data_IF_716407240906
#
_entry.id   IF_716407240906
#
_cell.length_a   1.000
_cell.length_b   1.000
_cell.length_c   1.000
_cell.angle_alpha   90.00
_cell.angle_beta   90.00
_cell.angle_gamma   90.00
#
_symmetry.space_group_name_H-M   'P 1'
#
loop_
_entity.id
_entity.type
_entity.pdbx_description
1 polymer ?
#
# COMPACT_ATOMS: atom_id res chain seq x y z
N UNK A 1 -29.55 -25.31 26.30
CA UNK A 1 -27.92 -25.10 25.66
C UNK A 1 -28.07 -23.60 25.06
N UNK A 2 -27.28 -22.58 26.09
CA UNK A 2 -26.60 -21.19 25.81
C UNK A 2 -25.57 -21.33 24.35
N UNK A 3 -26.32 -21.13 23.49
CA UNK A 3 -25.34 -20.68 21.71
C UNK A 3 -24.16 -19.68 22.24
N UNK A 4 -22.63 -20.65 22.91
CA UNK A 4 -22.01 -19.48 22.63
C UNK A 4 -21.67 -18.70 21.76
N UNK A 5 -21.94 -17.59 21.75
CA UNK A 5 -21.23 -16.17 20.38
C UNK A 5 -20.09 -16.49 20.63
N UNK A 6 -19.91 -17.04 19.76
CA UNK A 6 -18.30 -17.11 18.98
C UNK A 6 -17.35 -14.95 18.76
N UNK A 7 -16.36 -15.62 19.67
CA UNK A 7 -16.04 -14.20 19.81
C UNK A 7 -15.93 -13.71 18.61
N UNK A 8 -17.00 -12.48 18.03
CA UNK A 8 -16.52 -11.73 17.00
C UNK A 8 -14.62 -11.44 16.22
N UNK A 9 -14.51 -12.05 15.18
CA UNK A 9 -13.16 -11.74 14.68
C UNK A 9 -12.86 -10.00 14.80
N UNK A 10 -11.75 -9.85 15.86
CA UNK A 10 -11.25 -8.30 15.76
C UNK A 10 -10.38 -8.22 14.57
N UNK A 11 -10.66 -6.69 14.64
CA UNK A 11 -10.30 -5.57 12.99
C UNK A 11 -9.19 -5.54 13.00
N UNK A 12 -8.06 -5.48 12.20
CA UNK A 12 -6.60 -4.81 12.77
C UNK A 12 -6.40 -3.75 11.29
N UNK A 13 -5.73 -2.47 12.09
CA UNK A 13 -5.09 -1.93 10.72
C UNK A 13 -3.91 -1.91 10.42
N UNK A 14 -3.03 -2.26 9.52
CA UNK A 14 -1.75 -1.69 9.44
C UNK A 14 -1.44 -0.87 8.22
N UNK A 15 -0.92 -0.07 9.12
CA UNK A 15 -0.67 1.40 8.33
C UNK A 15 0.91 1.26 7.56
N UNK A 16 1.05 1.03 6.49
CA UNK A 16 2.28 0.93 5.75
C UNK A 16 2.92 2.51 5.45
N UNK A 17 3.43 3.45 6.22
CA UNK A 17 3.98 4.74 5.82
C UNK A 17 5.32 4.67 5.25
N UNK A 18 5.86 3.50 4.89
CA UNK A 18 6.98 4.27 4.21
C UNK A 18 7.44 3.21 2.73
N UNK A 19 7.73 3.51 1.46
CA UNK A 19 8.17 3.58 0.32
C UNK A 19 9.59 3.41 -0.30
N UNK A 20 10.22 3.65 0.41
CA UNK A 20 11.77 4.09 0.30
C UNK A 20 12.47 3.99 -1.66
N UNK A 21 12.08 2.53 -2.04
CA UNK A 21 12.35 2.53 -3.17
C UNK A 21 11.71 3.25 -4.73
N UNK A 22 10.79 4.25 -4.26
CA UNK A 22 10.36 5.13 -5.21
C UNK A 22 10.52 6.64 -5.22
N UNK A 23 11.55 7.09 -4.47
CA UNK A 23 11.61 8.18 -4.05
C UNK A 23 13.25 8.12 -4.10
N UNK A 24 14.15 7.05 -3.80
CA UNK A 24 15.38 7.34 -4.61
C UNK A 24 15.27 7.21 -6.26
N UNK A 25 14.46 6.73 -6.73
CA UNK A 25 14.54 6.57 -8.53
C UNK A 25 14.00 7.87 -8.85
N UNK A 26 13.31 8.23 -7.94
CA UNK A 26 12.53 9.72 -8.87
C UNK A 26 13.43 11.35 -8.44
N UNK A 27 14.78 11.26 -8.03
CA UNK A 27 15.53 12.31 -8.44
C UNK A 27 15.12 13.31 -7.49
N UNK A 28 14.00 12.94 -6.53
CA UNK A 28 14.25 13.84 -5.07
C UNK A 28 15.51 14.06 -4.22
N UNK A 29 15.74 14.87 -4.28
CA UNK A 29 17.16 15.48 -3.61
C UNK A 29 16.91 15.20 -1.58
N UNK A 30 18.21 14.80 -1.76
CA UNK A 30 18.57 13.97 -0.17
C UNK A 30 18.03 14.47 0.70
N UNK A 31 17.33 15.57 0.36
CA UNK A 31 16.49 16.73 1.50
C UNK A 31 14.58 16.30 1.79
N UNK A 32 14.25 16.34 0.94
CA UNK A 32 12.61 16.12 0.53
C UNK A 32 11.92 15.23 1.48
N UNK A 33 11.08 15.34 2.43
CA UNK A 33 10.36 14.32 2.97
C UNK A 33 9.35 13.48 2.32
N UNK A 34 9.69 12.68 2.19
CA UNK A 34 8.95 11.52 1.31
C UNK A 34 7.23 11.92 1.53
N UNK A 35 6.66 11.62 0.20
CA UNK A 35 5.40 12.24 0.08
C UNK A 35 4.28 11.91 1.34
N UNK A 36 4.06 11.16 1.81
CA UNK A 36 3.10 10.88 3.10
C UNK A 36 3.44 11.28 4.36
N UNK A 37 4.56 12.25 4.60
CA UNK A 37 4.75 13.41 5.41
C UNK A 37 4.46 14.19 5.12
N UNK A 38 3.94 14.69 3.87
CA UNK A 38 3.81 15.89 3.11
C UNK A 38 2.10 16.28 3.61
N UNK A 39 2.08 17.61 3.92
CA UNK A 39 1.04 18.25 4.36
C UNK A 39 0.08 18.60 2.93
N UNK A 40 -1.28 18.22 3.30
CA UNK A 40 -1.84 18.99 1.80
C UNK A 40 -2.55 20.08 2.00
N UNK A 41 -2.02 21.17 1.57
CA UNK A 41 -1.86 22.52 1.82
C UNK A 41 -1.61 22.93 3.67
N UNK A 42 -2.71 23.33 4.57
CA UNK A 42 -3.11 23.97 5.90
C UNK A 42 -3.19 22.46 6.60
N UNK A 43 -3.52 21.58 5.67
CA UNK A 43 -4.41 20.23 6.63
C UNK A 43 -3.26 19.28 7.30
N UNK A 44 -4.02 17.71 7.23
CA UNK A 44 -3.32 16.81 7.58
C UNK A 44 -2.32 16.39 6.70
N UNK A 45 -1.33 15.48 6.87
CA UNK A 45 -0.24 14.70 6.30
C UNK A 45 -1.22 13.85 5.51
N UNK A 46 -0.49 12.46 4.19
CA UNK A 46 -1.18 11.96 4.51
C UNK A 46 -1.22 10.46 5.25
N UNK A 47 0.12 10.54 5.93
CA UNK A 47 -0.04 9.79 7.13
C UNK A 47 -1.22 9.64 7.99
N UNK A 48 -1.36 11.12 8.32
CA UNK A 48 -2.29 11.31 9.48
C UNK A 48 -4.15 10.75 8.68
N UNK A 49 -3.99 11.11 7.57
CA UNK A 49 -5.21 10.72 6.38
C UNK A 49 -5.25 9.42 6.57
N UNK A 50 -4.70 8.88 6.69
CA UNK A 50 -4.56 7.08 6.71
C UNK A 50 -5.00 6.60 8.15
N UNK A 51 -3.84 7.25 8.88
CA UNK A 51 -4.61 6.95 10.43
C UNK A 51 -6.04 7.38 10.50
N UNK A 52 -6.91 8.41 10.31
CA UNK A 52 -8.19 9.15 10.07
C UNK A 52 -9.02 7.69 9.62
N UNK A 53 -8.50 7.24 8.31
CA UNK A 53 -9.14 6.02 7.55
C UNK A 53 -9.09 4.77 8.91
N UNK A 54 -7.72 4.47 9.00
CA UNK A 54 -7.94 3.27 10.24
C UNK A 54 -8.72 3.16 11.40
N UNK A 55 -8.98 4.44 11.79
CA UNK A 55 -9.83 4.69 12.82
C UNK A 55 -11.38 4.57 11.90
N UNK A 56 -11.81 4.26 11.44
CA UNK A 56 -13.10 3.67 10.40
C UNK A 56 -13.05 2.80 10.61
N UNK A 57 -12.19 1.41 10.38
CA UNK A 57 -11.83 0.22 10.40
C UNK A 57 -12.22 -0.66 11.77
N UNK A 58 -10.90 -0.20 12.51
CA UNK A 58 -10.29 -0.38 13.13
C UNK A 58 -10.20 0.47 15.04
N UNK A 59 -10.28 0.09 16.07
CA UNK A 59 -10.65 0.78 17.11
C UNK A 59 -9.03 1.18 17.21
N UNK A 60 -8.40 2.37 17.75
CA UNK A 60 -7.01 2.49 17.77
C UNK A 60 -6.19 1.72 18.49
N UNK A 61 -7.08 0.85 19.11
CA UNK A 61 -6.19 -0.03 20.08
C UNK A 61 -5.52 -1.08 18.91
N UNK A 62 -6.40 -1.04 18.29
CA UNK A 62 -6.20 -2.18 17.01
C UNK A 62 -5.44 -1.49 15.87
N UNK A 63 -4.58 -0.59 16.00
CA UNK A 63 -3.89 0.14 15.07
C UNK A 63 -2.59 -0.30 15.13
N UNK A 64 -2.07 -0.80 13.84
CA UNK A 64 -0.49 -0.95 13.59
C UNK A 64 0.11 -0.20 12.76
N UNK A 65 1.17 0.24 12.82
CA UNK A 65 1.99 1.11 12.13
C UNK A 65 3.55 0.53 11.41
N UNK A 66 3.54 0.74 10.00
CA UNK A 66 4.67 0.11 9.58
C UNK A 66 5.85 1.17 9.18
N UNK A 67 6.68 2.00 9.92
CA UNK A 67 7.43 2.41 9.66
C UNK A 67 9.27 2.59 9.51
N UNK A 68 9.67 3.50 8.86
CA UNK A 68 11.19 3.54 8.64
C UNK A 68 11.93 3.99 9.91
N UNK A 69 13.42 4.01 10.90
CA UNK A 69 13.94 4.55 11.44
C UNK A 69 13.95 5.89 10.85
N UNK A 70 14.71 6.00 9.38
CA UNK A 70 14.98 6.97 8.63
C UNK A 70 14.26 8.55 8.84
N UNK A 71 13.19 7.84 9.03
CA UNK A 71 12.28 9.29 8.82
C UNK A 71 11.40 9.62 10.52
N UNK A 72 11.83 8.97 11.33
CA UNK A 72 11.15 8.98 12.60
C UNK A 72 10.87 10.52 13.26
N UNK A 73 11.62 10.88 13.02
CA UNK A 73 11.35 12.43 13.17
C UNK A 73 9.81 13.52 12.53
N UNK A 74 9.61 12.26 11.46
CA UNK A 74 8.48 13.01 9.87
C UNK A 74 7.26 12.26 10.79
N UNK A 75 7.35 10.97 11.35
CA UNK A 75 6.12 9.71 11.44
C UNK A 75 5.58 9.60 12.69
N UNK A 76 6.61 9.96 13.94
CA UNK A 76 6.55 9.58 15.27
C UNK A 76 5.44 10.83 15.85
N UNK A 77 5.64 12.09 15.48
CA UNK A 77 4.87 12.96 15.81
C UNK A 77 3.18 12.45 15.98
N UNK A 78 2.67 12.06 14.63
CA UNK A 78 1.61 11.56 14.22
C UNK A 78 1.09 10.82 14.97
N UNK A 79 1.90 9.48 15.75
CA UNK A 79 1.51 8.25 16.08
C UNK A 79 1.44 8.05 17.83
N UNK A 80 1.54 9.35 18.08
CA UNK A 80 1.68 9.37 19.67
C UNK A 80 0.67 8.34 20.57
N UNK A 81 -0.45 8.35 19.35
CA UNK A 81 -1.67 7.62 20.39
C UNK A 81 -1.27 6.43 20.39
N UNK A 82 -0.07 5.76 19.34
CA UNK A 82 -0.47 4.42 18.97
C UNK A 82 0.80 3.43 20.44
N UNK A 83 0.44 2.93 20.55
CA UNK A 83 1.40 2.27 21.68
C UNK A 83 2.88 1.68 20.90
N UNK A 84 3.80 2.02 22.10
CA UNK A 84 5.18 1.51 21.56
C UNK A 84 5.25 0.12 21.13
N UNK A 85 4.74 -0.96 21.44
CA UNK A 85 4.81 -2.65 21.15
C UNK A 85 3.65 -2.42 19.88
N UNK A 86 2.87 -1.67 19.46
CA UNK A 86 2.25 -1.66 18.03
C UNK A 86 2.85 -0.57 16.57
N UNK A 87 4.21 -0.35 16.92
CA UNK A 87 5.33 0.29 16.23
C UNK A 87 6.51 -0.56 15.50
N UNK A 88 6.41 -0.69 14.39
CA UNK A 88 7.47 -1.67 13.71
C UNK A 88 7.93 -0.79 13.34
N UNK A 89 9.53 -0.52 12.99
CA UNK A 89 9.99 0.37 13.31
C UNK A 89 11.42 -0.76 11.94
N UNK A 90 11.77 -0.33 11.23
CA UNK A 90 12.90 -1.11 9.85
C UNK A 90 14.25 0.15 10.00
N UNK A 91 15.17 -0.44 9.12
CA UNK A 91 16.16 0.31 8.84
C UNK A 91 15.69 0.84 7.06
N UNK A 92 15.60 1.95 6.86
CA UNK A 92 15.47 2.21 5.54
C UNK A 92 16.07 1.13 4.20
N UNK A 93 17.11 0.85 4.47
CA UNK A 93 18.20 0.34 3.70
C UNK A 93 17.57 -0.92 3.16
N UNK A 94 16.35 -1.32 4.01
CA UNK A 94 16.35 -3.11 3.69
C UNK A 94 14.72 -3.48 3.71
N UNK A 95 14.25 -2.16 2.85
CA UNK A 95 12.78 -2.47 3.36
C UNK A 95 11.77 -2.81 4.23
N UNK A 96 10.75 -2.34 3.59
CA UNK A 96 9.51 -1.82 4.33
C UNK A 96 8.75 -2.95 4.90
N UNK A 97 9.02 -4.07 4.09
CA UNK A 97 8.12 -5.40 4.09
C UNK A 97 8.42 -6.62 5.40
N UNK A 98 9.56 -6.08 5.49
CA UNK A 98 9.96 -6.84 7.22
C UNK A 98 9.47 -6.14 8.28
N UNK A 99 9.08 -5.23 8.22
CA UNK A 99 7.92 -4.19 9.17
C UNK A 99 6.78 -4.50 8.93
N UNK A 100 6.39 -4.87 7.96
CA UNK A 100 4.88 -5.43 7.46
C UNK A 100 4.49 -6.90 7.57
N UNK A 101 5.88 -7.76 7.31
CA UNK A 101 5.06 -9.18 8.06
C UNK A 101 5.38 -8.90 9.92
N UNK A 102 6.12 -8.51 10.09
CA UNK A 102 6.05 -8.34 11.57
C UNK A 102 4.64 -8.05 12.28
N UNK A 103 4.01 -6.84 11.91
CA UNK A 103 2.88 -6.23 12.06
C UNK A 103 1.82 -7.45 12.03
N UNK A 104 1.94 -8.06 10.72
CA UNK A 104 1.19 -9.15 10.41
C UNK A 104 1.41 -10.37 11.72
N UNK A 105 2.45 -10.58 11.44
CA UNK A 105 2.81 -11.84 12.61
C UNK A 105 2.00 -11.47 13.95
N UNK A 106 2.56 -10.29 14.64
CA UNK A 106 2.28 -9.64 15.68
C UNK A 106 0.45 -9.84 15.55
N UNK A 107 -0.33 -9.45 14.80
CA UNK A 107 -1.69 -9.36 14.55
C UNK A 107 -2.09 -10.61 14.73
N UNK A 108 -1.46 -12.20 14.39
CA UNK A 108 -2.39 -13.16 13.80
C UNK A 108 -1.98 -13.90 14.82
N UNK A 109 -0.47 -13.73 15.69
CA UNK A 109 -0.03 -14.14 16.98
C UNK A 109 -1.49 -14.04 18.09
N UNK A 110 -2.33 -13.31 18.12
CA UNK A 110 -3.60 -13.01 18.77
C UNK A 110 -4.61 -14.04 18.45
N UNK A 111 -5.09 -13.78 17.67
CA UNK A 111 -6.27 -14.83 16.59
C UNK A 111 -5.76 -15.02 15.19
N UNK A 112 -5.67 -16.22 14.69
CA UNK A 112 -5.74 -16.74 13.72
C UNK A 112 -6.76 -16.10 12.57
N UNK A 113 -7.93 -15.87 12.89
CA UNK A 113 -9.20 -15.67 12.96
C UNK A 113 -9.55 -14.20 12.59
N UNK A 114 -8.83 -13.29 13.11
CA UNK A 114 -9.02 -11.59 13.67
C UNK A 114 -8.52 -11.23 11.74
N UNK A 115 -9.31 -9.77 11.05
CA UNK A 115 -8.98 -9.60 9.99
C UNK A 115 -8.00 -8.56 9.92
N UNK A 116 -7.26 -8.69 9.27
CA UNK A 116 -6.45 -7.59 8.52
C UNK A 116 -6.72 -6.77 7.90
N UNK A 117 -6.55 -5.32 7.55
CA UNK A 117 -6.70 -4.67 6.53
C UNK A 117 -4.97 -3.90 6.82
N UNK A 118 -4.54 -3.84 5.64
CA UNK A 118 -3.44 -3.23 5.15
C UNK A 118 -3.79 -1.95 4.43
N UNK A 119 -3.41 -0.83 4.40
CA UNK A 119 -3.90 0.61 4.27
C UNK A 119 -2.33 1.00 3.90
N UNK A 120 -2.18 1.33 2.62
CA UNK A 120 -0.89 2.29 2.26
C UNK A 120 -1.10 3.49 2.68
N UNK A 121 -0.32 4.74 3.59
CA UNK A 121 -0.46 5.66 3.74
C UNK A 121 0.09 6.34 2.60
N UNK A 122 0.82 6.34 1.32
CA UNK A 122 1.31 7.00 0.52
C UNK A 122 -0.05 6.84 -0.45
N UNK A 123 -1.22 7.69 -0.46
CA UNK A 123 -2.69 7.90 -1.02
C UNK A 123 -3.19 8.82 -1.10
N UNK A 124 -3.82 9.60 -1.70
CA UNK A 124 -4.98 10.48 -1.76
C UNK A 124 -6.18 9.51 -2.06
N UNK A 125 -6.71 10.45 -1.14
CA UNK A 125 -8.74 10.45 -1.76
C UNK A 125 -9.26 11.58 -1.91
N UNK A 126 -9.81 11.77 -2.53
CA UNK A 126 -10.93 12.58 -2.52
C UNK A 126 -12.52 12.61 -2.05
N UNK A 127 -12.62 11.91 -2.06
CA UNK A 127 -14.27 11.30 -1.71
C UNK A 127 -13.88 10.07 -0.60
N UNK A 128 -13.58 10.28 0.73
CA UNK A 128 -13.59 9.23 2.05
C UNK A 128 -14.47 8.13 2.08
N UNK A 129 -15.55 8.96 1.72
CA UNK A 129 -17.06 8.13 1.76
C UNK A 129 -16.86 7.19 0.91
N UNK A 130 -16.65 7.50 -0.19
CA UNK A 130 -16.72 6.09 -1.27
C UNK A 130 -15.45 5.13 -0.90
N UNK A 131 -14.71 5.47 -0.82
CA UNK A 131 -13.78 4.40 0.34
C UNK A 131 -14.21 4.08 1.54
N UNK A 132 -14.31 4.13 1.83
CA UNK A 132 -15.00 3.66 3.40
C UNK A 132 -16.63 2.59 3.14
N UNK A 133 -17.48 3.14 2.19
CA UNK A 133 -18.16 2.14 1.46
C UNK A 133 -17.69 0.89 0.89
N UNK A 134 -16.43 1.14 0.09
CA UNK A 134 -15.69 -0.18 -0.68
C UNK A 134 -15.17 -1.04 0.75
N UNK A 135 -14.56 -0.42 1.61
CA UNK A 135 -13.97 -1.60 2.61
C UNK A 135 -15.02 -1.87 3.68
N UNK A 136 -16.01 -1.03 3.60
CA UNK A 136 -16.94 -1.87 4.33
C UNK A 136 -18.03 -3.42 3.60
N UNK A 137 -17.69 -2.89 2.23
CA UNK A 137 -18.20 -4.24 1.18
C UNK A 137 -17.03 -5.06 1.67
N UNK A 138 -15.56 -4.76 1.09
CA UNK A 138 -15.00 -5.58 1.29
C UNK A 138 -15.15 -6.85 2.45
N UNK A 139 -14.91 -6.30 3.76
CA UNK A 139 -15.11 -6.91 4.79
C UNK A 139 -16.29 -7.89 4.81
N UNK A 140 -17.04 -7.53 4.13
CA UNK A 140 -18.47 -8.20 4.30
C UNK A 140 -18.29 -9.60 3.08
N UNK A 141 -17.26 -9.12 2.22
CA UNK A 141 -17.34 -10.55 1.21
C UNK A 141 -16.26 -11.49 1.66
N UNK A 142 -15.56 -11.20 2.82
CA UNK A 142 -14.45 -11.70 3.12
C UNK A 142 -14.30 -13.01 3.42
N UNK A 143 -15.89 -13.46 4.29
CA UNK A 143 -16.54 -14.15 5.18
C UNK A 143 -16.65 -15.61 3.28
N UNK A 144 -16.44 -15.12 2.05
CA UNK A 144 -16.95 -15.84 0.76
C UNK A 144 -15.30 -16.24 0.06
N UNK A 145 -14.55 -15.97 1.13
CA UNK A 145 -13.09 -16.03 0.88
C UNK A 145 -12.08 -16.76 2.03
N UNK A 146 -12.13 -17.60 2.23
CA UNK A 146 -11.90 -17.96 3.86
C UNK A 146 -10.17 -17.72 3.61
N UNK A 147 -9.59 -18.18 2.54
CA UNK A 147 -8.43 -19.18 1.95
C UNK A 147 -7.48 -18.10 1.28
N UNK A 148 -8.16 -16.73 1.32
CA UNK A 148 -8.03 -15.79 0.34
C UNK A 148 -8.30 -14.75 0.77
N UNK A 149 -8.05 -13.40 -0.17
CA UNK A 149 -8.14 -11.87 0.13
C UNK A 149 -8.66 -11.01 -0.68
N UNK A 150 -9.31 -9.83 -0.02
CA UNK A 150 -9.97 -8.69 -1.09
C UNK A 150 -9.15 -7.68 -1.05
N UNK A 151 -8.99 -7.06 -2.71
CA UNK A 151 -8.17 -6.01 -2.36
C UNK A 151 -9.60 -5.35 -3.31
N UNK A 152 -8.99 -3.60 -3.19
CA UNK A 152 -9.62 -2.85 -3.62
C UNK A 152 -8.79 -2.38 -4.93
N UNK A 153 -9.71 -2.23 -6.11
CA UNK A 153 -9.08 -1.75 -7.68
C UNK A 153 -9.90 -0.23 -8.00
N UNK A 154 -8.89 0.35 -8.31
CA UNK A 154 -9.92 1.29 -8.67
C UNK A 154 -10.24 1.99 -10.32
N UNK A 155 -11.50 2.29 -10.44
CA UNK A 155 -11.88 2.60 -12.07
C UNK A 155 -11.53 3.94 -11.95
N UNK A 156 -10.27 4.50 -12.09
CA UNK A 156 -10.11 6.23 -12.93
C UNK A 156 -9.36 6.51 -13.38
N UNK A 157 -10.02 6.92 -14.59
CA UNK A 157 -10.01 6.87 -16.07
C UNK A 157 -8.58 7.56 -16.48
N UNK A 158 -8.12 8.64 -15.47
CA UNK A 158 -7.37 9.83 -16.09
C UNK A 158 -5.82 9.11 -15.11
N UNK A 159 -5.47 8.11 -14.65
CA UNK A 159 -4.12 7.98 -13.93
C UNK A 159 -3.54 6.68 -14.34
N UNK A 160 -2.74 6.82 -15.54
CA UNK A 160 -2.10 5.34 -15.99
C UNK A 160 -1.01 4.94 -15.98
N UNK A 161 0.20 6.28 -15.13
CA UNK A 161 1.39 5.89 -15.57
C UNK A 161 1.85 5.57 -14.22
N UNK A 162 3.41 4.90 -14.53
CA UNK A 162 3.76 4.16 -12.82
C UNK A 162 3.09 3.15 -11.76
N UNK A 163 1.38 2.71 -12.15
CA UNK A 163 0.67 1.68 -11.10
C UNK A 163 0.55 0.37 -11.55
N UNK A 164 0.20 -0.54 -11.23
CA UNK A 164 0.17 -1.67 -11.39
C UNK A 164 -1.42 -2.22 -11.57
N UNK A 165 -1.45 -3.28 -12.18
CA UNK A 165 -3.32 -3.36 -12.70
C UNK A 165 -3.84 -4.58 -12.04
N UNK A 166 -4.62 -4.79 -11.83
CA UNK A 166 -5.83 -6.47 -11.51
C UNK A 166 -6.15 -6.64 -12.54
N UNK A 167 -5.80 -7.44 -13.34
CA UNK A 167 -6.52 -8.31 -14.64
C UNK A 167 -7.89 -8.81 -13.54
N UNK A 168 -9.11 -8.69 -14.12
CA UNK A 168 -9.93 -9.04 -13.61
C UNK A 168 -11.25 -9.88 -14.82
N UNK A 169 -11.73 -10.72 -14.49
CA UNK A 169 -12.96 -11.65 -15.08
C UNK A 169 -13.92 -11.42 -15.35
N UNK A 170 -15.06 -11.86 -15.74
CA UNK A 170 -15.89 -11.14 -16.24
C UNK A 170 -17.07 -10.76 -15.13
N UNK A 171 -17.33 -9.56 -15.25
CA UNK A 171 -17.99 -8.97 -13.72
C UNK A 171 -19.53 -9.90 -13.57
N UNK A 172 -19.67 -10.24 -12.40
CA UNK A 172 -20.91 -10.81 -12.20
C UNK A 172 -21.50 -9.47 -11.36
N UNK A 173 -22.62 -8.75 -11.50
CA UNK A 173 -23.46 -7.50 -10.81
C UNK A 173 -23.55 -8.31 -9.20
N UNK A 174 -22.79 -7.06 -8.71
CA UNK A 174 -23.31 -7.17 -7.23
C UNK A 174 -22.18 -7.93 -5.87
N UNK A 175 -21.07 -8.73 -6.91
CA UNK A 175 -19.88 -9.07 -6.19
C UNK A 175 -18.38 -8.74 -6.45
N UNK A 176 -17.97 -9.39 -5.37
CA UNK A 176 -16.00 -9.15 -5.40
C UNK A 176 -15.72 -9.94 -6.78
N UNK A 177 -14.95 -9.41 -7.57
CA UNK A 177 -14.74 -9.72 -9.10
C UNK A 177 -13.01 -11.08 -8.76
N UNK A 178 -13.31 -12.22 -9.55
CA UNK A 178 -11.75 -12.97 -9.54
C UNK A 178 -10.53 -11.59 -9.99
N UNK A 179 -9.55 -12.32 -9.28
CA UNK A 179 -8.14 -11.75 -9.89
C UNK A 179 -7.43 -12.68 -10.79
N UNK A 180 -7.60 -12.78 -12.12
CA UNK A 180 -6.89 -13.69 -13.17
C UNK A 180 -5.67 -13.74 -13.57
N UNK A 181 -5.32 -11.95 -13.11
CA UNK A 181 -3.87 -11.89 -13.27
C UNK A 181 -3.50 -10.45 -12.99
N UNK A 182 -1.98 -9.97 -13.19
CA UNK A 182 -1.56 -9.18 -12.37
C UNK A 182 -0.57 -8.53 -13.90
N UNK A 183 -0.58 -7.30 -13.93
CA UNK A 183 0.57 -6.39 -15.02
C UNK A 183 1.15 -5.12 -13.79
N UNK A 184 2.34 -5.43 -14.00
CA UNK A 184 3.35 -4.71 -13.11
C UNK A 184 3.55 -3.27 -13.99
N UNK A 185 3.44 -2.33 -13.50
CA UNK A 185 3.62 -1.07 -14.50
C UNK A 185 3.80 -1.10 -15.57
N UNK A 186 2.68 -1.92 -16.21
CA UNK A 186 2.89 -1.53 -18.01
C UNK A 186 2.88 -0.04 -18.44
N UNK A 187 4.16 -0.04 -19.61
CA UNK A 187 4.10 0.78 -20.59
C UNK A 187 2.65 1.63 -20.63
N UNK A 188 2.72 2.73 -20.77
CA UNK A 188 1.64 3.98 -20.93
C UNK A 188 0.48 2.93 -21.84
N UNK A 189 0.55 3.08 -23.11
CA UNK A 189 -0.49 2.09 -24.17
C UNK A 189 -1.03 0.63 -24.40
N UNK A 190 -0.06 -0.18 -22.99
CA UNK A 190 -0.43 -1.72 -22.74
C UNK A 190 -1.50 -0.90 -21.53
N UNK A 191 -0.48 -0.05 -20.56
CA UNK A 191 -2.52 0.44 -19.50
C UNK A 191 -3.47 0.70 -19.87
N UNK A 192 -3.50 1.67 -21.47
CA UNK A 192 -4.53 1.57 -21.34
C UNK A 192 -5.64 0.71 -22.21
N UNK A 193 -4.85 0.00 -22.70
CA UNK A 193 -5.53 -1.13 -23.20
C UNK A 193 -5.82 -1.97 -22.44
N UNK A 194 -5.09 -2.44 -21.09
CA UNK A 194 -5.78 -3.31 -20.17
C UNK A 194 -6.92 -2.43 -19.26
N UNK A 195 -6.97 -1.04 -19.31
CA UNK A 195 -8.50 -0.65 -18.68
C UNK A 195 -9.66 -0.55 -19.92
N UNK A 196 -8.74 -0.56 -21.35
CA UNK A 196 -10.23 -0.71 -22.00
C UNK A 196 -10.92 -2.22 -21.76
N UNK A 197 -10.36 -2.86 -21.26
CA UNK A 197 -10.69 -4.24 -21.10
C UNK A 197 -11.21 -4.79 -19.98
N UNK A 198 -11.05 -3.51 -18.75
CA UNK A 198 -11.58 -3.48 -17.75
C UNK A 198 -10.54 -4.20 -16.61
N UNK A 199 -9.63 -3.70 -16.65
CA UNK A 199 -8.86 -4.13 -15.33
C UNK A 199 -8.64 -2.83 -14.89
N UNK A 200 -8.40 -2.99 -13.33
CA UNK A 200 -8.54 -2.09 -12.34
C UNK A 200 -6.73 -1.80 -11.66
N UNK A 201 -7.00 -0.67 -11.44
CA UNK A 201 -5.77 -0.48 -11.14
C UNK A 201 -5.40 -0.44 -9.36
N UNK A 202 -4.12 -1.39 -9.20
CA UNK A 202 -4.39 -1.89 -7.60
C UNK A 202 -3.99 -0.84 -6.41
N UNK A 203 -4.73 -0.58 -5.72
CA UNK A 203 -5.14 0.63 -4.66
C UNK A 203 -3.32 0.01 -3.93
N UNK A 204 -3.31 -1.25 -3.77
CA UNK A 204 -2.37 -1.39 -2.46
C UNK A 204 -3.18 -1.55 -1.68
N UNK A 205 -4.44 -1.53 -1.33
CA UNK A 205 -5.58 -2.19 -0.17
C UNK A 205 -5.75 -3.62 -0.11
N UNK A 206 -5.17 -4.03 1.01
CA UNK A 206 -5.84 -5.60 1.29
C UNK A 206 -6.68 -5.62 2.83
N UNK A 207 -6.82 -7.16 2.14
CA UNK A 207 -7.96 -7.55 3.20
C UNK A 207 -8.49 -8.57 3.48
N UNK A 208 -7.81 -9.50 5.05
CA UNK A 208 -7.59 -10.62 4.90
C UNK A 208 -7.93 -11.43 6.44
N UNK A 209 -8.26 -12.57 6.80
CA UNK A 209 -7.97 -13.20 7.55
C UNK A 209 -6.20 -12.90 8.17
N UNK A 210 -5.79 -12.83 9.44
CA UNK A 210 -4.55 -13.03 10.07
C UNK A 210 -3.68 -14.34 9.37
N UNK A 211 -4.69 -15.15 10.16
CA UNK A 211 -3.70 -16.43 9.75
C UNK A 211 -3.51 -16.87 8.29
N UNK A 212 -4.41 -16.23 6.94
CA UNK A 212 -3.69 -16.27 5.86
C UNK A 212 -2.59 -15.72 5.15
N UNK A 213 -2.36 -14.43 5.75
CA UNK A 213 -1.07 -13.82 5.84
C UNK A 213 0.00 -14.74 6.43
N UNK A 214 -0.32 -14.61 8.03
CA UNK A 214 0.87 -15.21 8.59
C UNK A 214 1.06 -16.76 7.80
N UNK A 215 0.35 -17.54 7.75
CA UNK A 215 0.36 -18.68 6.67
C UNK A 215 1.73 -18.85 5.86
N UNK A 216 1.27 -17.68 4.88
CA UNK A 216 1.96 -17.67 3.80
C UNK A 216 2.88 -16.52 4.15
N UNK A 217 3.29 -16.07 4.84
CA UNK A 217 5.08 -15.44 5.57
C UNK A 217 5.60 -16.50 5.89
N UNK A 218 5.12 -17.24 6.70
CA UNK A 218 5.25 -18.68 7.28
C UNK A 218 6.28 -19.80 6.22
N UNK A 219 5.21 -20.08 4.97
CA UNK A 219 5.35 -20.78 3.94
C UNK A 219 7.04 -20.64 3.46
N UNK A 220 6.64 -19.14 2.84
CA UNK A 220 7.91 -18.55 1.70
C UNK A 220 8.94 -18.29 2.47
N UNK A 221 8.97 -17.95 3.76
CA UNK A 221 10.14 -17.26 4.53
C UNK A 221 10.06 -17.79 5.93
N UNK A 222 10.43 -19.15 5.86
CA UNK A 222 10.35 -19.61 7.71
C UNK A 222 11.32 -19.42 8.67
N UNK A 223 12.49 -19.12 8.24
CA UNK A 223 13.93 -18.61 8.89
C UNK A 223 13.59 -17.11 9.58
N UNK A 224 12.74 -16.35 8.59
CA UNK A 224 12.46 -14.85 8.60
C UNK A 224 11.56 -14.66 9.46
N UNK A 225 10.43 -15.65 9.06
CA UNK A 225 9.46 -16.05 10.36
C UNK A 225 9.67 -15.49 11.37
N UNK A 226 10.22 -16.88 11.84
CA UNK A 226 10.81 -17.49 13.08
C UNK A 226 11.59 -16.49 13.95
N UNK A 227 12.14 -15.52 12.77
CA UNK A 227 13.32 -14.47 13.88
C UNK A 227 12.33 -13.39 14.28
N UNK A 228 11.26 -12.81 13.50
CA UNK A 228 10.57 -11.72 13.42
C UNK A 228 9.94 -11.90 14.68
N UNK A 229 9.13 -13.49 14.96
CA UNK A 229 8.28 -13.52 16.31
C UNK A 229 9.27 -13.56 17.35
N UNK A 230 10.51 -14.16 17.39
CA UNK A 230 11.23 -13.90 18.50
C UNK A 230 11.46 -12.61 18.87
N UNK A 231 11.68 -11.20 17.93
CA UNK A 231 11.71 -10.09 18.03
C UNK A 231 10.19 -9.37 18.78
N UNK A 232 9.08 -10.02 18.14
CA UNK A 232 7.85 -9.52 18.51
C UNK A 232 7.67 -9.81 20.13
N UNK A 233 8.01 -11.06 19.79
CA UNK A 233 7.83 -11.54 21.69
C UNK A 233 8.67 -10.48 22.83
N UNK A 234 9.60 -10.34 22.44
CA UNK A 234 10.67 -9.66 22.77
C UNK A 234 10.47 -8.08 23.27
N UNK A 235 10.41 -7.49 22.18
CA UNK A 235 9.33 -6.09 21.89
C UNK A 235 8.24 -5.68 23.17
N UNK A 236 7.34 -6.87 22.87
CA UNK A 236 5.56 -7.29 23.52
C UNK A 236 6.35 -7.19 24.77
N UNK A 237 6.95 -7.68 25.72
CA UNK A 237 7.09 -8.81 27.07
C UNK A 237 7.77 -6.93 27.82
N UNK A 238 8.27 -6.15 26.97
CA UNK A 238 8.98 -4.47 27.10
C UNK A 238 8.12 -3.52 27.02
N UNK A 239 7.01 -3.72 26.46
CA UNK A 239 5.66 -2.78 26.15
C UNK A 239 6.87 -1.54 25.07
N UNK A 240 7.82 -2.11 24.12
CA UNK A 240 8.24 -1.19 22.97
C UNK A 240 8.53 -1.74 21.92
N UNK A 241 8.70 -0.67 21.17
CA UNK A 241 8.91 -0.82 19.69
C UNK A 241 9.68 -1.82 19.36
N UNK A 242 8.97 -2.68 17.76
CA UNK A 242 9.55 -3.79 17.38
C UNK A 242 10.72 -3.35 16.22
N UNK A 243 11.80 -3.14 16.89
CA UNK A 243 12.96 -2.92 15.63
C UNK A 243 12.98 -3.78 15.05
N UNK A 244 13.29 -4.26 13.67
CA UNK A 244 13.58 -4.64 12.97
C UNK A 244 14.98 -4.62 12.28
N UNK A 245 16.44 -5.60 12.62
CA UNK A 245 17.34 -4.63 12.15
C UNK A 245 17.64 -5.56 10.73
N UNK A 246 18.31 -5.28 10.30
CA UNK A 246 19.19 -6.22 8.91
C UNK A 246 19.08 -7.54 8.93
N UNK A 247 17.77 -8.49 9.02
CA UNK A 247 18.03 -9.77 8.51
C UNK A 247 18.74 -10.36 7.83
N UNK A 248 18.91 -9.64 6.75
CA UNK A 248 19.63 -9.84 5.20
C UNK A 248 20.81 -10.24 5.19
N UNK A 249 20.98 -11.53 5.84
CA UNK A 249 22.50 -12.00 5.80
C UNK A 249 22.33 -12.62 3.80
N UNK A 250 23.82 -12.41 3.52
CA UNK A 250 24.12 -12.95 2.08
C UNK A 250 23.47 -14.58 2.22
N UNK A 251 22.34 -14.77 1.23
CA UNK A 251 21.77 -16.16 1.34
C UNK A 251 20.38 -15.78 1.50
N UNK A 252 20.07 -14.82 2.03
CA UNK A 252 18.22 -14.65 2.42
C UNK A 252 17.57 -14.56 1.07
N UNK A 253 16.54 -14.72 1.09
CA UNK A 253 15.80 -14.95 0.02
C UNK A 253 14.98 -12.86 -0.57
N UNK A 254 15.38 -12.97 -1.86
CA UNK A 254 15.14 -11.91 -2.64
C UNK A 254 13.70 -11.41 -1.91
N UNK A 255 14.23 -9.63 -1.52
CA UNK A 255 13.52 -8.92 -0.88
C UNK A 255 11.69 -9.42 -1.05
N UNK A 256 10.64 -9.79 0.25
CA UNK A 256 9.56 -10.02 -0.06
C UNK A 256 8.69 -9.15 -0.50
N UNK A 257 9.35 -8.22 -1.42
CA UNK A 257 8.52 -7.38 -2.76
C UNK A 257 7.53 -7.90 -3.75
N UNK A 258 7.99 -9.26 -4.32
CA UNK A 258 6.70 -9.66 -5.73
C UNK A 258 5.89 -10.78 -4.68
N UNK A 259 5.74 -11.42 -3.97
CA UNK A 259 4.96 -12.34 -3.06
C UNK A 259 4.03 -11.65 -2.39
N UNK A 260 4.46 -10.50 -1.55
CA UNK A 260 3.38 -9.71 -1.32
C UNK A 260 2.99 -8.47 -1.95
N UNK A 261 3.46 -8.63 -3.36
CA UNK A 261 3.29 -8.22 -4.31
C UNK A 261 2.32 -9.41 -5.16
N UNK A 262 1.32 -10.16 -4.64
CA UNK A 262 0.08 -10.33 -5.07
C UNK A 262 0.68 -11.07 -6.21
N UNK A 263 1.10 -12.50 -6.56
CA UNK A 263 1.04 -12.79 -7.66
C UNK A 263 -0.63 -13.50 -7.27
N UNK A 264 -1.50 -13.62 -8.45
CA UNK A 264 -2.81 -13.98 -8.16
C UNK A 264 -2.36 -15.96 -7.91
N UNK A 265 -1.57 -16.32 -8.17
CA UNK A 265 -0.92 -17.80 -7.52
C UNK A 265 -0.89 -18.08 -6.34
N UNK A 266 -0.46 -17.03 -5.73
CA UNK A 266 -0.39 -17.23 -4.08
C UNK A 266 -1.44 -17.14 -3.45
N UNK A 267 -2.30 -16.27 -3.86
CA UNK A 267 -3.42 -16.47 -3.09
C UNK A 267 -5.15 -16.88 -3.58
N UNK A 268 -6.36 -17.05 -3.36
CA UNK A 268 -7.42 -16.86 -3.65
C UNK A 268 -7.75 -15.42 -3.81
N UNK A 269 -7.34 -14.36 -4.76
CA UNK A 269 -7.77 -13.26 -4.83
C UNK A 269 -9.53 -12.64 -5.32
N UNK A 270 -9.90 -11.62 -4.24
CA UNK A 270 -11.05 -10.62 -5.39
C UNK A 270 -10.61 -9.40 -5.09
N UNK A 271 -11.22 -9.15 -6.30
CA UNK A 271 -11.07 -7.54 -6.21
C UNK A 271 -12.72 -6.74 -6.39
N UNK A 272 -12.59 -5.91 -5.42
CA UNK A 272 -14.12 -4.57 -5.39
C UNK A 272 -13.16 -3.42 -6.05
N UNK A 273 -14.72 -3.18 -7.52
CA UNK A 273 -13.83 -2.24 -8.03
C UNK A 273 -14.46 -0.67 -7.35
N UNK A 274 -13.70 0.42 -7.33
CA UNK A 274 -14.28 1.38 -6.81
C UNK A 274 -14.04 2.61 -8.21
N UNK A 275 -14.98 3.37 -8.03
CA UNK A 275 -15.04 4.44 -9.33
C UNK A 275 -15.61 5.79 -8.05
N UNK A 276 -14.91 6.96 -8.97
CA UNK A 276 -15.15 8.17 -7.81
C UNK A 276 -15.05 8.34 -6.93
N UNK A 277 -13.65 8.00 -6.56
CA UNK A 277 -13.33 7.97 -5.07
C UNK A 277 -11.95 9.03 -5.22
N UNK A 278 -11.59 9.12 -6.15
CA UNK A 278 -10.26 10.16 -6.60
C UNK A 278 -9.46 9.74 -5.94
N UNK A 279 -8.91 8.81 -6.14
CA UNK A 279 -7.87 7.99 -5.53
C UNK A 279 -6.46 7.84 -6.16
N UNK A 280 -5.19 8.41 -5.72
CA UNK A 280 -4.34 8.80 -6.31
C UNK A 280 -3.00 7.97 -5.51
N UNK A 281 -2.39 6.79 -6.22
CA UNK A 281 -1.12 6.15 -5.57
C UNK A 281 0.02 7.22 -5.39
N UNK A 282 0.17 8.14 -5.96
CA UNK A 282 1.41 9.48 -5.72
C UNK A 282 3.20 8.32 -5.72
N UNK A 283 3.05 7.33 -6.78
CA UNK A 283 4.11 6.74 -6.29
C UNK A 283 5.58 7.46 -7.30
N UNK A 284 5.33 8.07 -8.05
CA UNK A 284 5.91 8.70 -9.40
C UNK A 284 5.88 10.40 -9.28
N UNK A 285 7.18 10.85 -9.37
CA UNK A 285 6.95 12.51 -9.59
C UNK A 285 5.73 13.03 -10.38
N UNK A 286 5.49 11.80 -11.46
CA UNK A 286 4.41 12.25 -12.27
C UNK A 286 3.05 12.04 -12.28
N UNK A 287 3.01 11.42 -11.00
CA UNK A 287 1.70 11.31 -10.10
C UNK A 287 1.45 12.14 -9.45
N UNK A 288 2.52 12.83 -8.39
CA UNK A 288 2.45 14.08 -7.51
C UNK A 288 2.19 14.69 -8.15
N UNK A 289 2.26 15.33 -9.97
CA UNK A 289 2.72 16.37 -10.54
C UNK A 289 1.08 16.75 -10.99
N UNK A 290 0.41 15.65 -11.17
CA UNK A 290 -0.79 15.43 -11.68
C UNK A 290 -1.74 15.58 -10.73
N UNK A 291 -1.41 15.12 -9.71
CA UNK A 291 -2.05 15.48 -8.38
C UNK A 291 -2.33 17.05 -7.78
N UNK A 292 -1.59 17.95 -7.87
CA UNK A 292 -1.28 18.65 -7.94
C UNK A 292 -1.90 19.70 -9.13
N UNK A 293 -1.83 19.45 -9.93
CA UNK A 293 -2.76 20.01 -11.31
C UNK A 293 -4.27 19.91 -11.34
N UNK A 294 -4.22 18.42 -10.84
CA UNK A 294 -5.79 18.16 -10.26
C UNK A 294 -6.38 19.04 -8.98
N UNK A 295 -5.83 18.90 -8.10
CA UNK A 295 -6.34 19.96 -6.95
C UNK A 295 -5.96 21.04 -7.30
N UNK A 296 -5.27 22.22 -8.17
CA UNK A 296 -5.39 23.15 -8.95
C UNK A 296 -6.69 23.40 -9.51
N UNK A 297 -7.01 22.83 -10.62
CA UNK A 297 -8.44 22.42 -11.02
C UNK A 297 -9.95 22.90 -10.49
N UNK A 298 -10.14 22.07 -9.58
CA UNK A 298 -10.91 22.00 -8.33
C UNK A 298 -11.13 22.87 -7.95
N UNK A 299 -10.36 23.90 -7.55
CA UNK A 299 -9.91 24.90 -6.70
C UNK A 299 -9.65 24.63 -5.49
N UNK A 300 -8.84 23.48 -5.24
CA UNK A 300 -8.13 23.09 -3.89
C UNK A 300 -6.44 23.59 -3.93
N UNK A 301 -6.18 24.48 -4.75
CA UNK A 301 -5.02 25.03 -4.71
C UNK A 301 -3.83 25.32 -3.42
N UNK A 302 -4.60 25.64 -2.03
CA UNK A 302 -4.30 25.24 -0.49
C UNK A 302 -4.07 23.96 -0.69
N UNK A 303 -4.28 23.16 -1.14
CA UNK A 303 -3.82 21.93 -0.75
C UNK A 303 -2.81 21.08 -1.40
N UNK A 304 -2.66 21.64 -2.88
CA UNK A 304 -1.78 21.71 -3.91
C UNK A 304 -0.32 22.29 -3.62
N UNK A 305 -0.70 23.37 -2.49
CA UNK A 305 1.08 23.92 -2.28
C UNK A 305 1.74 22.92 -1.22
N UNK A 306 1.26 22.05 -0.82
CA UNK A 306 2.13 21.21 0.53
C UNK A 306 2.56 20.15 -0.66
N UNK A 307 2.12 19.78 -1.59
CA UNK A 307 2.65 19.01 -2.71
C UNK A 307 4.11 19.16 -3.73
N UNK A 308 3.62 20.56 -4.24
CA UNK A 308 4.63 21.50 -4.99
C UNK A 308 6.21 21.84 -4.42
N UNK A 309 6.16 20.97 -3.26
CA UNK A 309 7.67 20.97 -3.18
C UNK A 309 8.30 19.47 -3.53
N UNK A 310 7.47 18.88 -4.49
CA UNK A 310 8.27 17.50 -5.23
C UNK A 310 7.97 17.76 -6.49
N UNK A 311 7.55 19.08 -6.78
CA UNK A 311 7.42 18.87 -8.29
C UNK A 311 9.00 19.21 -8.69
N UNK A 312 9.15 18.08 -9.84
CA UNK A 312 10.27 17.90 -10.58
C UNK A 312 10.85 18.46 -11.19
N UNK A 313 12.28 19.10 -10.99
CA UNK A 313 13.21 20.18 -11.75
C UNK A 313 12.93 19.52 -12.99
N UNK A 314 12.81 20.50 -14.57
CA UNK A 314 12.89 20.07 -16.00
C UNK A 314 13.52 19.32 -16.98
N UNK A 315 14.61 19.14 -15.92
CA UNK A 315 15.54 18.14 -16.16
C UNK A 315 15.29 16.81 -16.84
N UNK A 316 14.52 16.01 -16.30
CA UNK A 316 13.74 14.67 -16.06
C UNK A 316 12.88 15.09 -17.47
N UNK A 317 12.24 15.21 -17.97
CA UNK A 317 11.50 15.73 -19.50
C UNK A 317 12.43 15.97 -20.27
N UNK A 318 13.42 16.35 -20.16
CA UNK A 318 14.90 16.58 -21.72
C UNK A 318 15.63 15.60 -21.78
N UNK A 319 15.77 14.36 -20.69
CA UNK A 319 16.11 13.06 -20.77
C UNK A 319 14.99 11.50 -21.32
N UNK A 320 14.24 12.24 -21.06
CA UNK A 320 12.54 11.03 -21.14
C UNK A 320 12.94 11.66 -23.06
N UNK A 321 12.76 12.73 -23.31
CA UNK A 321 12.71 13.60 -25.04
C UNK A 321 14.08 12.87 -25.61
N UNK A 322 15.33 12.61 -25.00
CA UNK A 322 16.46 12.41 -25.51
C UNK A 322 16.52 11.06 -25.28
N UNK A 323 16.05 9.92 -24.54
CA UNK A 323 15.74 8.49 -24.81
C UNK A 323 15.24 8.26 -26.30
N UNK A 324 13.59 8.56 -25.99
CA UNK A 324 12.90 8.47 -27.06
C UNK A 324 13.15 8.68 -28.67
N UNK A 325 14.22 10.18 -28.17
CA UNK A 325 14.99 10.79 -29.57
C UNK A 325 15.94 9.48 -30.18
N UNK A 326 16.92 8.90 -29.34
CA UNK A 326 17.62 7.87 -29.26
C UNK A 326 16.91 6.56 -29.62
N UNK A 327 15.70 5.96 -29.03
CA UNK A 327 15.16 4.93 -29.56
C UNK A 327 14.78 5.02 -31.05
N UNK A 328 14.12 6.26 -31.68
CA UNK A 328 14.15 6.54 -32.49
C UNK A 328 15.01 6.46 -33.93
N UNK A 329 15.73 7.07 -33.09
CA UNK A 329 17.39 6.60 -34.51
C UNK A 329 18.15 5.63 -34.36
N UNK A 330 17.57 4.71 -33.23
CA UNK A 330 18.44 3.08 -33.19
C UNK A 330 17.28 2.47 -34.30
N UNK A 331 16.08 2.62 -34.66
CA UNK A 331 15.30 2.00 -35.80
C UNK A 331 14.25 0.71 -35.53
N UNK A 332 14.17 1.27 -33.68
CA UNK A 332 13.10 0.53 -33.33
C UNK A 332 11.68 0.53 -33.92
N UNK A 333 11.32 1.28 -34.85
CA UNK A 333 9.91 1.37 -35.32
C UNK A 333 9.42 0.65 -35.97
N UNK A 334 9.65 -0.57 -36.04
CA UNK A 334 9.06 -1.65 -36.62
C UNK A 334 8.84 -2.84 -35.44
N UNK A 335 8.04 -2.59 -34.35
CA UNK A 335 6.48 -3.79 -34.07
C UNK A 335 5.59 -3.34 -34.24
N UNK A 336 4.58 -3.57 -34.98
CA UNK A 336 3.51 -3.83 -35.02
C UNK A 336 2.64 -4.70 -34.41
#
# INVERSE_FOLDING_TARGET
MVKQLEPTASRWCIIVADDHRTDRAIGLERHSAPVQYCRLGEGATLLQRALHRAAAIAPSSQVLISASEEYRGLWEPSVWGIRPEKRFVCDASKGLQLSVAAAILSAAARSTSDIITILPARCHVAHESILRRALNFALAELPGVPEGVVTLGMLDPEQVVDEDYLLVGRARAGRALRVDGFARKPVPWVARRLRQHGALVASGILIGYAGVFAAHISKHWPGVSKKLMQLIVAATARGEECKIPSLVNKGDPPALPESLRWRPSAFRQRVIGVCHSGWSGLKSPQAVARMVEFLCRSGEAEMASGLRAHEVDDETERDEASFMRRAAQAGLSHIE
#
